data_IF_488046730307
#
_entry.id   IF_488046730307
#
_cell.length_a   1.000
_cell.length_b   1.000
_cell.length_c   1.000
_cell.angle_alpha   90.00
_cell.angle_beta   90.00
_cell.angle_gamma   90.00
#
_symmetry.space_group_name_H-M   'P 1'
#
loop_
_entity.id
_entity.type
_entity.pdbx_description
1 polymer ?
#
# COMPACT_ATOMS: atom_id res chain seq x y z
N UNK A 1 -11.23 10.06 48.12
CA UNK A 1 -12.18 9.26 46.37
C UNK A 1 -12.51 10.72 45.92
N UNK A 2 -12.29 11.26 44.64
CA UNK A 2 -12.97 12.04 44.10
C UNK A 2 -13.64 11.90 43.32
N UNK A 3 -15.00 12.60 43.43
CA UNK A 3 -16.75 12.43 42.82
C UNK A 3 -16.35 12.75 41.30
N UNK A 4 -15.39 13.57 40.86
CA UNK A 4 -14.99 14.15 39.39
C UNK A 4 -13.91 13.23 38.79
N UNK A 5 -13.49 12.16 39.03
CA UNK A 5 -12.51 11.69 38.58
C UNK A 5 -12.96 10.40 37.69
N UNK A 6 -12.58 10.19 36.27
CA UNK A 6 -13.06 9.32 35.31
C UNK A 6 -14.15 9.84 33.74
N UNK A 7 -14.41 9.00 33.46
CA UNK A 7 -15.07 9.04 32.34
C UNK A 7 -16.53 9.91 31.96
N UNK A 8 -16.53 10.60 30.96
CA UNK A 8 -18.07 11.47 31.11
C UNK A 8 -18.78 10.77 31.48
N UNK A 9 -19.41 9.71 30.77
CA UNK A 9 -20.54 8.73 30.92
C UNK A 9 -21.04 8.04 32.23
N UNK A 10 -20.04 7.85 32.88
CA UNK A 10 -19.67 7.70 34.44
C UNK A 10 -19.80 8.53 35.49
N UNK A 11 -19.34 9.75 35.27
CA UNK A 11 -19.78 11.16 35.55
C UNK A 11 -21.48 11.92 35.52
N UNK A 12 -21.91 11.73 34.18
CA UNK A 12 -23.07 12.04 34.24
C UNK A 12 -23.95 11.22 34.92
N UNK A 13 -23.97 10.12 34.81
CA UNK A 13 -25.28 8.91 35.17
C UNK A 13 -24.88 9.10 36.99
N UNK A 14 -23.41 9.46 37.41
CA UNK A 14 -23.60 9.91 39.07
C UNK A 14 -24.32 11.39 39.27
N UNK A 15 -24.09 12.30 38.70
CA UNK A 15 -24.33 13.66 38.74
C UNK A 15 -26.48 13.39 38.25
N UNK A 16 -26.90 12.56 37.52
CA UNK A 16 -28.50 12.00 36.92
C UNK A 16 -28.94 11.43 37.95
N UNK A 17 -28.06 10.33 39.21
CA UNK A 17 -28.41 9.88 40.28
C UNK A 17 -28.33 10.69 41.24
N UNK A 18 -27.37 11.54 41.39
CA UNK A 18 -27.42 12.41 42.19
C UNK A 18 -28.61 13.59 42.47
N UNK A 19 -29.61 13.77 41.34
CA UNK A 19 -30.56 14.85 41.28
C UNK A 19 -29.85 16.17 40.86
N UNK A 20 -28.56 16.59 40.70
CA UNK A 20 -27.72 17.62 40.78
C UNK A 20 -28.28 18.27 38.86
N UNK A 21 -28.65 17.18 38.33
CA UNK A 21 -28.74 17.37 36.71
C UNK A 21 -29.64 16.32 36.45
N UNK A 22 -30.38 17.29 35.48
CA UNK A 22 -32.00 16.51 35.00
C UNK A 22 -30.80 15.26 33.70
N UNK A 23 -31.74 14.39 33.36
CA UNK A 23 -31.24 13.49 32.56
C UNK A 23 -31.46 13.99 30.96
N UNK A 24 -29.63 14.12 30.32
CA UNK A 24 -29.51 14.66 29.21
C UNK A 24 -30.07 13.42 27.91
N UNK A 25 -30.78 14.00 26.69
CA UNK A 25 -31.26 13.42 25.93
C UNK A 25 -30.30 12.35 25.37
N UNK A 26 -28.88 12.47 25.29
CA UNK A 26 -28.08 12.07 24.70
C UNK A 26 -27.88 10.76 25.72
N UNK A 27 -27.66 10.93 26.77
CA UNK A 27 -27.37 9.37 27.67
C UNK A 27 -27.73 8.27 27.52
N UNK A 28 -29.07 8.01 26.96
CA UNK A 28 -29.85 7.05 26.36
C UNK A 28 -29.06 6.18 25.67
N UNK A 29 -28.90 7.15 24.03
CA UNK A 29 -28.39 6.43 23.10
C UNK A 29 -26.62 6.18 23.46
N UNK A 30 -26.58 6.76 24.25
CA UNK A 30 -24.66 6.51 25.16
C UNK A 30 -24.64 5.43 25.87
N UNK A 31 -25.64 5.04 26.63
CA UNK A 31 -25.71 3.84 27.36
C UNK A 31 -25.96 3.05 26.58
N UNK A 32 -26.96 2.59 25.37
CA UNK A 32 -27.07 2.04 24.33
C UNK A 32 -25.70 1.81 23.66
N UNK A 33 -24.98 2.22 22.88
CA UNK A 33 -23.55 2.44 22.30
C UNK A 33 -23.19 3.38 22.59
N UNK A 34 -21.69 2.68 23.74
CA UNK A 34 -20.75 3.13 24.02
C UNK A 34 -19.93 3.17 23.42
N UNK A 35 -18.85 3.88 23.48
CA UNK A 35 -17.79 4.23 22.60
C UNK A 35 -16.77 3.07 22.63
N UNK A 36 -16.52 2.57 21.55
CA UNK A 36 -15.27 1.47 21.64
C UNK A 36 -13.80 1.68 22.78
N UNK A 37 -13.51 0.93 23.32
CA UNK A 37 -12.28 1.08 24.13
C UNK A 37 -10.96 0.50 23.51
N UNK A 38 -10.03 0.92 23.28
CA UNK A 38 -8.94 0.30 22.61
C UNK A 38 -8.50 0.22 24.11
N UNK A 39 -7.43 -0.85 24.26
CA UNK A 39 -6.05 -1.20 24.98
C UNK A 39 -5.02 0.37 25.04
N UNK A 40 -4.61 0.66 26.53
CA UNK A 40 -4.02 1.81 26.48
C UNK A 40 -3.04 1.20 25.97
N UNK A 41 -2.23 1.97 25.02
CA UNK A 41 -0.79 0.98 24.58
C UNK A 41 0.27 2.41 25.30
N UNK A 42 1.36 2.03 25.16
CA UNK A 42 2.25 2.69 26.00
C UNK A 42 3.64 3.71 25.25
N UNK A 43 2.85 4.02 23.84
CA UNK A 43 2.97 4.80 23.19
C UNK A 43 4.27 4.41 22.31
N UNK A 44 4.68 3.14 22.54
CA UNK A 44 5.37 2.53 21.34
C UNK A 44 4.63 2.00 20.35
N UNK A 45 5.13 2.75 18.74
CA UNK A 45 4.54 2.40 17.67
C UNK A 45 5.47 2.11 16.43
N UNK A 46 5.26 0.91 16.02
CA UNK A 46 6.70 0.48 15.17
C UNK A 46 5.78 0.84 13.70
N UNK A 47 6.87 1.07 12.77
CA UNK A 47 6.68 1.66 11.29
C UNK A 47 6.67 0.84 10.93
N UNK A 48 5.47 1.51 10.18
CA UNK A 48 5.18 0.03 9.13
C UNK A 48 5.82 -0.02 7.74
N UNK A 49 5.94 -1.63 7.32
CA UNK A 49 6.97 -1.79 6.43
C UNK A 49 5.98 -2.86 5.57
N UNK A 50 6.27 -2.42 4.26
CA UNK A 50 5.89 -3.33 3.09
C UNK A 50 6.98 -4.06 2.58
N UNK A 51 6.69 -5.41 1.72
CA UNK A 51 7.55 -6.33 1.18
C UNK A 51 8.34 -5.76 0.22
N UNK A 52 7.64 -5.22 -0.41
CA UNK A 52 7.74 -4.19 -1.68
C UNK A 52 8.39 -2.94 -1.72
N UNK A 53 9.04 -2.04 -0.11
CA UNK A 53 9.64 -1.01 0.15
C UNK A 53 10.62 -1.19 0.38
N UNK A 54 11.63 -2.69 0.05
CA UNK A 54 13.32 -2.83 -0.44
C UNK A 54 13.34 -2.64 -1.89
N UNK A 55 12.44 -3.07 -2.55
CA UNK A 55 12.42 -2.82 -4.67
C UNK A 55 12.72 -1.47 -4.49
N UNK A 56 11.75 -1.01 -3.94
CA UNK A 56 11.04 0.71 -4.47
C UNK A 56 12.22 1.31 -3.84
N UNK A 57 12.92 1.37 -2.79
CA UNK A 57 14.74 1.91 -2.12
C UNK A 57 15.65 1.64 -3.84
N UNK A 58 15.64 0.01 -3.97
CA UNK A 58 16.47 -0.27 -5.43
C UNK A 58 16.39 0.56 -6.26
N UNK A 59 14.98 0.84 -6.95
CA UNK A 59 14.37 1.29 -7.85
C UNK A 59 15.05 2.79 -8.32
N UNK A 60 14.47 3.45 -7.20
CA UNK A 60 15.26 5.18 -6.79
C UNK A 60 16.80 5.26 -6.83
N UNK A 61 16.94 4.21 -6.31
CA UNK A 61 19.01 4.10 -6.64
C UNK A 61 19.34 4.22 -7.84
N UNK A 62 18.89 3.08 -8.35
CA UNK A 62 18.80 3.19 -10.05
C UNK A 62 18.56 4.36 -11.19
N UNK A 63 17.60 4.69 -10.72
CA UNK A 63 16.72 5.53 -11.96
C UNK A 63 16.47 6.97 -10.46
N UNK A 64 17.44 7.84 -10.48
CA UNK A 64 17.11 8.96 -9.17
C UNK A 64 16.32 10.09 -9.91
N UNK A 65 16.39 10.38 -11.46
CA UNK A 65 15.27 10.95 -12.15
C UNK A 65 13.72 10.51 -12.35
N UNK A 66 13.70 9.57 -12.30
CA UNK A 66 12.58 9.16 -12.02
C UNK A 66 11.51 9.90 -11.19
N UNK A 67 11.81 10.40 -10.11
CA UNK A 67 11.27 11.23 -9.00
C UNK A 67 10.77 12.40 -9.68
N UNK A 68 11.15 13.37 -10.64
CA UNK A 68 11.07 14.14 -11.15
C UNK A 68 9.97 13.64 -12.82
N UNK A 69 10.45 12.81 -13.25
CA UNK A 69 9.67 12.57 -14.48
C UNK A 69 8.11 12.23 -13.79
N UNK A 70 7.54 11.84 -13.04
CA UNK A 70 6.08 11.06 -12.95
C UNK A 70 5.73 11.82 -11.35
N UNK A 71 4.88 12.96 -11.95
CA UNK A 71 3.96 13.24 -11.17
C UNK A 71 3.00 12.16 -10.18
N UNK A 72 3.28 12.18 -9.13
CA UNK A 72 2.61 11.29 -8.27
C UNK A 72 0.86 12.36 -8.32
N UNK A 73 -0.24 11.48 -8.49
CA UNK A 73 -1.10 12.24 -8.04
C UNK A 73 -2.21 11.26 -6.80
N UNK A 74 -1.81 11.75 -5.98
CA UNK A 74 -2.46 11.58 -4.47
C UNK A 74 -4.21 11.19 -4.60
N UNK A 75 -4.68 11.82 -5.37
CA UNK A 75 -5.93 11.62 -6.11
C UNK A 75 -6.62 10.63 -6.96
N UNK A 76 -5.50 10.07 -7.53
CA UNK A 76 -5.36 8.70 -8.27
C UNK A 76 -5.25 7.37 -8.11
N UNK A 77 -5.93 6.47 -8.21
CA UNK A 77 -5.77 5.29 -8.04
C UNK A 77 -4.83 4.09 -8.74
N UNK A 78 -3.99 4.64 -9.61
CA UNK A 78 -2.79 4.38 -9.87
C UNK A 78 -1.78 4.50 -9.58
N UNK A 79 -0.99 3.55 -9.35
CA UNK A 79 0.15 2.78 -8.25
C UNK A 79 1.24 3.81 -8.80
N UNK A 80 2.49 4.78 -8.16
CA UNK A 80 3.32 5.48 -8.95
C UNK A 80 4.58 3.79 -9.68
N UNK A 81 5.12 4.23 -10.39
CA UNK A 81 5.94 2.95 -11.05
C UNK A 81 6.80 2.59 -10.16
N UNK A 82 7.37 2.91 -9.59
CA UNK A 82 8.44 2.49 -8.71
C UNK A 82 7.41 1.29 -7.49
N UNK A 83 6.09 1.69 -7.36
CA UNK A 83 5.53 0.33 -6.38
C UNK A 83 5.11 -0.60 -7.49
N UNK A 84 4.79 -0.45 -8.75
CA UNK A 84 4.43 -1.57 -10.03
C UNK A 84 5.79 -2.26 -9.72
N UNK A 85 6.57 -1.58 -10.07
CA UNK A 85 8.08 -2.56 -10.09
C UNK A 85 8.22 -3.61 -8.58
N UNK A 86 8.30 -3.44 -7.52
CA UNK A 86 8.18 -3.71 -6.72
C UNK A 86 7.52 -5.01 -6.41
N UNK A 87 6.18 -4.70 -6.99
CA UNK A 87 4.56 -5.81 -6.85
C UNK A 87 5.66 -6.67 -8.27
N UNK A 88 5.89 -6.54 -9.27
CA UNK A 88 6.46 -7.19 -10.73
C UNK A 88 7.59 -8.44 -10.01
N UNK A 89 8.37 -7.67 -9.21
CA UNK A 89 8.97 -8.23 -8.44
C UNK A 89 8.87 -9.46 -7.65
N UNK A 90 7.76 -8.87 -6.90
CA UNK A 90 7.14 -10.47 -5.74
C UNK A 90 6.38 -11.15 -6.56
N UNK A 91 5.80 -10.80 -7.74
CA UNK A 91 5.26 -11.58 -8.94
C UNK A 91 5.74 -12.86 -8.86
N UNK A 92 6.99 -12.55 -9.98
CA UNK A 92 8.12 -13.11 -10.31
C UNK A 92 8.90 -14.29 -9.04
N UNK A 93 9.06 -13.38 -8.14
CA UNK A 93 9.87 -14.76 -6.85
C UNK A 93 8.52 -15.61 -6.29
N UNK A 94 7.20 -15.52 -6.30
CA UNK A 94 6.35 -16.21 -5.86
C UNK A 94 6.33 -17.47 -7.23
N UNK A 95 6.88 -16.86 -7.97
CA UNK A 95 6.86 -17.84 -9.29
C UNK A 95 8.06 -18.74 -9.71
N UNK A 96 8.88 -18.57 -8.31
CA UNK A 96 10.68 -19.27 -7.93
C UNK A 96 11.77 -18.68 -8.74
N UNK A 97 11.62 -17.43 -9.88
CA UNK A 97 12.74 -16.84 -10.43
C UNK A 97 13.82 -16.25 -8.97
N UNK A 98 14.94 -16.10 -9.27
CA UNK A 98 15.99 -15.63 -8.75
C UNK A 98 15.98 -14.53 -8.70
N UNK A 99 15.90 -13.61 -7.90
CA UNK A 99 16.05 -11.92 -6.92
C UNK A 99 16.52 -11.21 -8.47
N UNK A 100 17.83 -11.59 -8.86
CA UNK A 100 18.38 -10.66 -10.17
C UNK A 100 17.62 -10.61 -10.90
N UNK A 101 17.42 -12.19 -11.90
CA UNK A 101 16.41 -12.12 -12.65
C UNK A 101 14.90 -11.42 -12.65
N UNK A 102 14.31 -11.67 -11.57
CA UNK A 102 12.91 -10.76 -11.47
C UNK A 102 13.58 -9.40 -11.59
N UNK A 103 14.67 -8.60 -10.99
CA UNK A 103 14.59 -7.81 -11.30
C UNK A 103 15.19 -7.20 -12.90
N UNK A 104 16.19 -7.92 -13.42
CA UNK A 104 16.29 -7.79 -14.83
C UNK A 104 15.44 -7.91 -15.64
N UNK A 105 14.08 -8.58 -15.47
CA UNK A 105 12.41 -8.85 -16.00
C UNK A 105 11.59 -7.66 -15.71
N UNK A 106 11.69 -7.46 -14.74
CA UNK A 106 10.85 -6.20 -14.63
C UNK A 106 11.63 -4.90 -14.53
N UNK A 107 12.58 -4.40 -14.49
CA UNK A 107 13.15 -3.69 -15.25
C UNK A 107 13.17 -3.08 -16.83
N UNK A 108 13.18 -4.72 -17.73
CA UNK A 108 12.68 -4.61 -18.78
C UNK A 108 11.18 -4.11 -19.24
N UNK A 109 10.12 -4.75 -18.14
CA UNK A 109 8.93 -4.25 -18.30
C UNK A 109 8.44 -2.67 -18.21
N UNK A 110 9.12 -2.19 -17.38
CA UNK A 110 8.83 -1.00 -16.88
C UNK A 110 9.94 -0.43 -18.18
N UNK A 111 10.79 -0.65 -18.88
CA UNK A 111 11.86 0.04 -19.67
C UNK A 111 10.26 0.14 -21.07
N UNK A 112 10.37 -1.01 -21.63
CA UNK A 112 9.05 -1.26 -23.06
C UNK A 112 7.83 -1.07 -22.63
N UNK A 113 6.88 -1.03 -21.55
CA UNK A 113 5.58 -0.60 -21.36
C UNK A 113 5.09 0.50 -21.00
N UNK A 114 6.32 1.41 -20.42
CA UNK A 114 6.02 2.54 -19.75
C UNK A 114 6.20 3.93 -20.99
N UNK A 115 7.13 3.94 -21.90
CA UNK A 115 6.83 4.70 -23.10
C UNK A 115 5.64 4.57 -23.82
N UNK A 116 4.99 3.27 -23.84
CA UNK A 116 3.85 2.81 -24.73
C UNK A 116 2.68 3.29 -23.96
N UNK A 117 2.67 3.07 -22.44
CA UNK A 117 1.27 3.38 -21.83
C UNK A 117 1.44 5.14 -21.97
N UNK A 118 2.41 5.70 -21.60
CA UNK A 118 2.43 7.28 -22.11
C UNK A 118 1.55 7.91 -22.83
N UNK A 119 2.38 7.03 -24.36
CA UNK A 119 2.11 7.52 -25.85
C UNK A 119 0.36 6.75 -25.81
N UNK A 120 0.49 5.83 -25.44
CA UNK A 120 -1.27 5.49 -25.27
C UNK A 120 -2.50 5.69 -24.76
N UNK A 121 -1.94 6.56 -23.80
CA UNK A 121 -3.01 7.04 -22.73
C UNK A 121 -3.48 6.09 -21.73
N UNK A 122 -3.74 4.67 -21.53
CA UNK A 122 -3.91 3.36 -21.55
C UNK A 122 -4.46 3.69 -20.04
N UNK A 123 -5.37 4.46 -19.42
CA UNK A 123 -6.04 4.53 -18.41
C UNK A 123 -6.73 2.78 -18.29
N UNK A 124 -6.00 2.65 -17.07
CA UNK A 124 -6.53 0.93 -17.07
C UNK A 124 -7.95 1.09 -16.46
N UNK A 125 -8.69 1.07 -17.83
CA UNK A 125 -10.38 0.95 -17.71
C UNK A 125 -9.92 -0.42 -17.59
N UNK A 126 -10.37 -1.65 -16.70
CA UNK A 126 -11.16 -2.40 -16.25
C UNK A 126 -12.11 -2.98 -16.67
N UNK A 127 -11.74 -3.63 -18.05
CA UNK A 127 -12.82 -3.95 -19.08
C UNK A 127 -12.19 -5.88 -19.13
N UNK A 128 -13.05 -6.35 -18.55
CA UNK A 128 -12.92 -7.77 -18.12
C UNK A 128 -12.64 -8.53 -18.99
N UNK A 129 -11.84 -8.43 -20.12
CA UNK A 129 -10.52 -9.81 -20.74
C UNK A 129 -9.75 -9.94 -20.08
N UNK A 130 -9.50 -11.19 -19.87
CA UNK A 130 -8.16 -12.01 -19.26
C UNK A 130 -7.30 -11.66 -20.91
N UNK A 131 -6.45 -10.71 -20.62
CA UNK A 131 -5.46 -10.60 -21.89
C UNK A 131 -4.27 -10.88 -20.69
N UNK A 132 -4.13 -12.31 -21.42
CA UNK A 132 -3.04 -12.70 -21.00
C UNK A 132 -1.88 -11.79 -22.09
N UNK A 133 -0.71 -11.24 -21.17
CA UNK A 133 0.09 -10.66 -22.39
C UNK A 133 1.10 -11.31 -21.08
N UNK A 134 1.67 -12.15 -21.17
CA UNK A 134 3.25 -12.88 -20.99
C UNK A 134 3.41 -13.96 -22.01
N UNK A 135 3.73 -13.95 -22.88
CA UNK A 135 4.05 -15.38 -23.85
C UNK A 135 4.63 -16.42 -22.70
N UNK A 136 3.75 -17.66 -23.02
CA UNK A 136 4.04 -18.73 -22.29
C UNK A 136 4.76 -19.23 -22.91
N UNK A 137 5.58 -19.54 -22.01
CA UNK A 137 7.05 -20.80 -22.83
C UNK A 137 7.78 -20.45 -24.02
N UNK A 138 8.96 -20.17 -23.95
CA UNK A 138 9.85 -20.09 -25.14
C UNK A 138 11.08 -19.14 -25.03
N UNK A 139 11.89 -20.20 -24.55
CA UNK A 139 13.28 -20.33 -24.79
C UNK A 139 13.87 -18.38 -24.49
N UNK A 140 13.96 -18.21 -23.28
CA UNK A 140 15.21 -17.17 -23.42
C UNK A 140 16.94 -18.10 -23.47
N UNK A 141 17.49 -18.12 -24.21
CA UNK A 141 18.81 -18.42 -24.35
C UNK A 141 19.59 -17.42 -24.22
N UNK A 142 20.19 -16.74 -23.76
CA UNK A 142 21.30 -15.84 -23.50
C UNK A 142 22.19 -15.86 -24.58
N UNK A 143 22.63 -14.87 -25.71
CA UNK A 143 23.64 -14.90 -26.37
C UNK A 143 24.60 -15.21 -25.89
N UNK A 144 25.14 -16.30 -26.84
CA UNK A 144 26.34 -17.21 -26.81
C UNK A 144 27.35 -15.89 -26.89
N UNK A 145 28.51 -15.63 -27.08
CA UNK A 145 29.48 -14.80 -27.31
C UNK A 145 30.01 -15.89 -28.41
N UNK A 146 30.06 -16.06 -29.89
CA UNK A 146 30.98 -16.77 -30.44
C UNK A 146 31.97 -15.78 -30.65
N UNK A 147 32.97 -15.77 -30.62
CA UNK A 147 34.17 -15.09 -30.98
C UNK A 147 35.18 -16.00 -31.28
N UNK A 148 35.06 -16.84 -32.63
CA UNK A 148 35.64 -17.08 -33.56
C UNK A 148 37.26 -17.09 -33.15
N UNK A 149 38.21 -18.65 -33.46
CA UNK A 149 39.31 -18.59 -33.41
C UNK A 149 39.56 -18.76 -34.99
#
# INVERSE_FOLDING_TARGET
MSFMRGDLLTKTRKLVKGLAKAKPLWLKAMEEAPPVTFPRTDGKFEAITLPEDFYIKKFFKKYPDSKYQDAIRFSGFDPPPARVFGWRVLELKEQGASEEEAIAVADLCICFFFPLMIRYGISSRKEGKEERICPAEGNCKAPRDEATS
#
